data_IF_915299320228
#
_entry.id   IF_915299320228
#
_cell.length_a   1.000
_cell.length_b   1.000
_cell.length_c   1.000
_cell.angle_alpha   90.00
_cell.angle_beta   90.00
_cell.angle_gamma   90.00
#
_symmetry.space_group_name_H-M   'P 1'
#
loop_
_entity.id
_entity.type
_entity.pdbx_description
1 polymer ?
#
# COMPACT_ATOMS: atom_id res chain seq x y z
N UNK A 1 -14.76 16.28 15.09
CA UNK A 1 -14.60 15.05 14.60
C UNK A 1 -15.61 14.86 13.45
N UNK A 2 -16.73 15.09 13.69
CA UNK A 2 -18.43 15.30 13.00
C UNK A 2 -17.91 15.84 11.47
N UNK A 3 -17.26 17.07 11.29
CA UNK A 3 -17.09 16.95 9.84
C UNK A 3 -16.14 15.88 9.13
N UNK A 4 -15.08 15.54 10.08
CA UNK A 4 -14.34 14.81 8.85
C UNK A 4 -15.26 13.26 8.79
N UNK A 5 -16.53 12.50 9.82
CA UNK A 5 -16.95 11.72 9.50
C UNK A 5 -18.28 12.16 8.29
N UNK A 6 -18.59 13.57 8.29
CA UNK A 6 -19.52 13.19 6.97
C UNK A 6 -18.41 13.61 5.31
N UNK A 7 -17.23 14.54 5.70
CA UNK A 7 -16.23 13.93 4.48
C UNK A 7 -16.18 12.51 4.28
N UNK A 8 -15.79 11.43 5.04
CA UNK A 8 -15.50 10.20 4.87
C UNK A 8 -16.28 9.48 4.39
N UNK A 9 -17.64 9.62 5.08
CA UNK A 9 -18.68 8.95 5.10
C UNK A 9 -19.29 8.49 3.11
N UNK A 10 -19.06 7.21 3.35
CA UNK A 10 -19.08 6.55 1.69
C UNK A 10 -18.17 6.24 0.85
N UNK A 11 -16.79 6.35 1.52
CA UNK A 11 -15.29 6.37 1.29
C UNK A 11 -14.93 5.36 1.82
N UNK A 12 -15.64 4.76 3.56
CA UNK A 12 -14.75 3.71 3.62
C UNK A 12 -15.12 2.31 3.28
N UNK A 13 -14.11 1.54 2.93
CA UNK A 13 -14.32 0.32 2.71
C UNK A 13 -14.03 -1.01 3.58
N UNK A 14 -13.42 -0.59 4.19
CA UNK A 14 -12.91 -1.92 5.61
C UNK A 14 -13.93 -1.74 6.28
N UNK A 15 -14.49 -3.20 6.65
CA UNK A 15 -15.55 -3.30 7.63
C UNK A 15 -15.09 -2.92 9.20
N UNK A 16 -13.84 -3.22 9.09
CA UNK A 16 -13.32 -3.24 10.74
C UNK A 16 -12.77 -1.53 10.84
N UNK A 17 -12.66 -0.74 9.75
CA UNK A 17 -12.64 0.58 9.83
C UNK A 17 -14.11 1.38 10.24
N UNK A 18 -15.14 0.90 9.54
CA UNK A 18 -16.26 1.10 9.94
C UNK A 18 -17.24 0.68 11.01
N UNK A 19 -16.68 -0.48 12.02
CA UNK A 19 -17.26 -0.48 13.09
C UNK A 19 -16.49 -0.11 14.51
N UNK A 20 -15.03 0.30 13.48
CA UNK A 20 -14.46 1.68 14.76
C UNK A 20 -14.74 2.65 14.89
N UNK A 21 -15.24 3.19 13.39
CA UNK A 21 -16.00 4.31 13.54
C UNK A 21 -17.97 3.96 14.69
N UNK A 22 -18.54 3.72 14.16
CA UNK A 22 -19.87 3.31 14.69
C UNK A 22 -19.92 2.76 16.27
N UNK A 23 -18.42 2.10 16.72
CA UNK A 23 -18.91 1.44 17.99
C UNK A 23 -17.51 2.51 19.16
N UNK A 24 -16.36 3.16 18.50
CA UNK A 24 -15.94 4.11 19.32
C UNK A 24 -15.88 5.63 19.37
N UNK A 25 -16.40 5.59 17.86
CA UNK A 25 -16.56 7.31 17.65
C UNK A 25 -18.54 7.54 17.90
N UNK A 26 -18.70 6.92 17.25
CA UNK A 26 -20.45 7.36 16.72
C UNK A 26 -21.40 6.70 18.38
N UNK A 27 -21.10 5.65 18.96
CA UNK A 27 -21.48 5.36 20.33
C UNK A 27 -20.77 6.51 21.89
N UNK A 28 -20.04 7.27 21.42
CA UNK A 28 -19.41 8.07 22.08
C UNK A 28 -20.45 9.13 22.47
N UNK A 29 -20.41 9.52 24.18
CA UNK A 29 -21.39 10.81 24.60
C UNK A 29 -21.25 11.67 24.01
N UNK A 30 -19.78 12.21 23.59
CA UNK A 30 -19.69 13.37 23.19
C UNK A 30 -20.10 13.39 21.03
N UNK A 31 -20.84 12.82 20.76
CA UNK A 31 -20.84 11.93 19.58
C UNK A 31 -22.41 11.57 19.43
N UNK A 32 -22.87 11.31 20.56
CA UNK A 32 -24.02 10.02 20.70
C UNK A 32 -25.72 10.64 19.40
N UNK A 33 -25.68 11.81 19.95
CA UNK A 33 -26.68 12.43 19.27
C UNK A 33 -26.54 12.67 17.31
N UNK A 34 -25.20 12.80 17.19
CA UNK A 34 -24.31 13.06 15.81
C UNK A 34 -24.83 11.70 15.14
N UNK A 35 -24.25 10.39 16.10
CA UNK A 35 -24.02 8.99 15.66
C UNK A 35 -26.22 8.81 15.22
N UNK A 36 -27.25 9.37 15.98
CA UNK A 36 -28.29 9.02 15.55
C UNK A 36 -28.69 9.61 14.51
N UNK A 37 -28.57 10.36 13.94
CA UNK A 37 -28.45 11.16 12.90
C UNK A 37 -27.91 10.78 11.83
N UNK A 38 -26.90 10.44 11.96
CA UNK A 38 -25.87 10.07 10.61
C UNK A 38 -26.23 8.74 10.39
N UNK A 39 -26.94 8.61 8.72
CA UNK A 39 -26.38 7.74 8.19
C UNK A 39 -25.19 6.96 7.41
N UNK A 40 -24.27 6.30 8.26
CA UNK A 40 -22.50 5.74 7.76
C UNK A 40 -23.21 5.00 6.67
N UNK A 41 -22.20 4.85 5.94
CA UNK A 41 -22.46 4.00 4.45
C UNK A 41 -21.35 3.35 4.53
N UNK A 42 -20.96 2.52 3.85
CA UNK A 42 -19.44 1.52 3.52
C UNK A 42 -20.00 2.12 1.97
N UNK A 43 -18.69 2.01 1.26
CA UNK A 43 -18.21 1.89 -0.08
C UNK A 43 -18.09 0.63 -0.43
N UNK A 44 -19.22 0.15 -1.27
CA UNK A 44 -19.02 -1.00 -1.70
C UNK A 44 -18.44 -1.01 -3.44
N UNK A 45 -18.07 -0.33 -3.93
CA UNK A 45 -17.65 0.23 -5.23
C UNK A 45 -16.44 -0.52 -5.29
N UNK A 46 -16.14 -1.50 -6.48
CA UNK A 46 -14.70 -2.05 -6.82
C UNK A 46 -13.94 -1.04 -7.40
N UNK A 47 -14.24 0.49 -8.03
CA UNK A 47 -13.49 1.24 -8.61
C UNK A 47 -11.86 1.89 -7.52
N UNK A 48 -11.16 1.49 -8.09
CA UNK A 48 -9.64 2.66 -7.27
C UNK A 48 -9.54 3.06 -8.10
N UNK A 49 -10.06 3.80 -9.07
CA UNK A 49 -9.19 4.96 -9.67
C UNK A 49 -9.71 6.15 -9.43
N UNK A 50 -9.33 6.24 -7.52
CA UNK A 50 -9.46 7.56 -6.84
C UNK A 50 -8.57 7.40 -6.18
N UNK A 51 -8.31 8.31 -5.07
CA UNK A 51 -7.38 7.97 -3.92
C UNK A 51 -7.38 7.24 -2.66
N UNK A 52 -8.79 6.74 -2.77
CA UNK A 52 -8.63 5.50 -1.49
C UNK A 52 -7.34 4.40 -1.71
N UNK A 53 -6.87 4.20 -2.41
CA UNK A 53 -5.69 2.85 -2.14
C UNK A 53 -4.42 3.93 -2.13
N UNK A 54 -4.78 5.54 -2.05
CA UNK A 54 -3.48 5.99 -1.81
C UNK A 54 -3.37 6.02 -0.47
N UNK A 55 -4.33 6.21 0.44
CA UNK A 55 -4.54 6.68 1.74
C UNK A 55 -4.25 5.57 2.53
N UNK A 56 -4.93 4.23 1.96
CA UNK A 56 -4.68 2.88 2.21
C UNK A 56 -3.01 2.42 2.37
N UNK A 57 -2.50 2.40 1.10
CA UNK A 57 -1.54 2.29 1.22
C UNK A 57 -0.30 3.12 2.14
N UNK A 58 -1.15 4.36 2.04
CA UNK A 58 -0.31 5.31 3.30
C UNK A 58 -0.44 4.77 4.66
N UNK A 59 -0.88 4.00 5.53
CA UNK A 59 -1.50 3.54 6.91
C UNK A 59 -0.51 2.04 6.28
N UNK A 60 -1.24 1.39 5.42
CA UNK A 60 -0.89 -0.41 6.07
C UNK A 60 0.58 -0.85 4.36
N UNK A 61 0.59 -0.13 3.42
CA UNK A 61 1.84 -0.76 2.50
C UNK A 61 2.90 -0.52 2.30
N UNK A 62 3.71 -1.19 1.62
CA UNK A 62 4.99 -1.37 2.12
C UNK A 62 5.60 -1.18 0.17
N UNK A 63 6.41 -0.55 -0.10
CA UNK A 63 7.38 -0.98 -0.90
C UNK A 63 8.63 -1.24 -0.85
N UNK A 64 9.13 -2.76 -1.43
CA UNK A 64 10.17 -3.25 -1.31
C UNK A 64 11.26 -3.86 -2.59
N UNK A 65 12.26 -3.44 -2.53
CA UNK A 65 13.53 -4.05 -3.47
C UNK A 65 14.13 -5.19 -2.59
N UNK A 66 14.06 -6.22 -3.51
CA UNK A 66 14.31 -7.26 -3.11
C UNK A 66 15.92 -7.80 -4.10
N UNK A 67 17.13 -8.13 -3.42
CA UNK A 67 18.23 -8.53 -4.50
C UNK A 67 18.80 -9.63 -3.89
N UNK A 68 17.92 -10.66 -4.71
CA UNK A 68 18.77 -12.71 -4.37
C UNK A 68 19.10 -12.65 -5.58
N UNK A 69 20.39 -13.02 -4.48
CA UNK A 69 21.51 -14.09 -5.71
C UNK A 69 21.32 -15.26 -5.83
N UNK A 70 21.48 -15.70 -7.05
CA UNK A 70 20.49 -17.24 -7.43
C UNK A 70 22.18 -17.94 -7.94
N UNK A 71 21.62 -19.08 -7.94
CA UNK A 71 23.68 -19.96 -8.50
C UNK A 71 23.99 -19.40 -9.76
N UNK A 72 23.33 -18.59 -10.76
CA UNK A 72 23.51 -18.45 -12.24
C UNK A 72 23.63 -16.75 -12.16
N UNK A 73 22.97 -16.20 -11.46
CA UNK A 73 22.69 -14.72 -11.58
C UNK A 73 22.19 -14.10 -10.60
N UNK A 74 21.96 -12.62 -10.67
CA UNK A 74 21.74 -11.84 -9.34
C UNK A 74 20.43 -11.51 -10.08
N UNK A 75 18.97 -11.61 -9.15
CA UNK A 75 17.41 -11.39 -9.56
C UNK A 75 17.25 -9.79 -8.89
N UNK A 76 16.73 -9.46 -9.44
CA UNK A 76 15.64 -7.75 -8.64
C UNK A 76 14.42 -7.92 -8.75
N UNK A 77 13.92 -7.94 -8.03
CA UNK A 77 12.14 -7.86 -7.47
C UNK A 77 11.97 -6.47 -7.03
N UNK A 78 10.73 -6.02 -7.65
CA UNK A 78 10.14 -5.08 -6.91
C UNK A 78 8.66 -5.51 -6.45
N UNK A 79 8.66 -5.34 -5.31
CA UNK A 79 7.66 -6.02 -4.42
C UNK A 79 6.47 -4.86 -3.86
N UNK A 80 5.66 -4.64 -3.73
CA UNK A 80 4.51 -4.12 -3.25
C UNK A 80 3.69 -4.95 -2.41
N UNK A 81 4.03 -4.43 -1.41
CA UNK A 81 2.58 -5.74 -0.75
C UNK A 81 2.13 -4.65 0.42
N UNK A 82 0.95 -5.34 0.94
CA UNK A 82 0.00 -4.86 1.95
C UNK A 82 -0.79 -5.76 2.67
N UNK A 83 -0.31 -5.95 3.81
CA UNK A 83 -0.83 -6.74 5.14
C UNK A 83 -2.30 -6.94 6.01
N UNK A 84 -3.20 -7.73 5.89
CA UNK A 84 -4.50 -7.44 6.30
C UNK A 84 -4.63 -8.88 7.36
N UNK A 85 -5.74 -8.34 8.05
CA UNK A 85 -6.41 -9.85 9.11
C UNK A 85 -7.54 -10.20 8.20
N UNK A 86 -8.07 -9.85 7.07
CA UNK A 86 -8.77 -10.20 6.08
C UNK A 86 -8.67 -9.82 4.57
N UNK A 87 -9.03 -10.59 3.83
CA UNK A 87 -8.48 -10.87 2.53
C UNK A 87 -9.22 -10.15 1.16
N UNK A 88 -10.78 -9.53 1.83
CA UNK A 88 -11.70 -8.93 1.01
C UNK A 88 -10.80 -7.67 -0.10
N UNK A 89 -10.64 -6.98 1.19
CA UNK A 89 -9.85 -5.79 0.20
C UNK A 89 -8.58 -6.31 -0.52
N UNK A 90 -7.75 -6.72 -0.14
CA UNK A 90 -6.73 -7.69 -0.63
C UNK A 90 -6.95 -8.17 -2.13
N UNK A 91 -8.24 -9.15 -2.49
CA UNK A 91 -8.53 -9.19 -3.70
C UNK A 91 -8.56 -8.25 -4.48
N UNK A 92 -9.88 -7.31 -4.03
CA UNK A 92 -9.97 -6.38 -5.02
C UNK A 92 -8.95 -6.01 -5.39
N UNK A 93 -7.44 -5.32 -4.06
CA UNK A 93 -6.09 -4.83 -4.73
C UNK A 93 -5.68 -5.50 -5.73
N UNK A 94 -5.70 -7.19 -5.69
CA UNK A 94 -4.91 -7.99 -6.79
C UNK A 94 -5.40 -8.26 -8.00
N UNK A 95 -7.19 -7.86 -7.94
CA UNK A 95 -7.94 -7.53 -9.27
C UNK A 95 -7.31 -6.44 -9.66
N UNK A 96 -7.17 -5.28 -9.53
CA UNK A 96 -6.90 -4.08 -10.00
C UNK A 96 -5.40 -4.18 -10.39
N UNK A 97 -4.35 -4.64 -9.48
CA UNK A 97 -2.96 -4.56 -9.71
C UNK A 97 -2.10 -5.62 -9.98
N UNK A 98 -2.82 -6.92 -9.99
CA UNK A 98 -2.74 -7.99 -10.67
C UNK A 98 -1.72 -8.49 -9.40
N UNK A 99 -0.82 -9.73 -9.43
CA UNK A 99 -0.46 -10.02 -8.46
C UNK A 99 -1.05 -10.70 -7.74
N UNK A 100 -0.43 -11.44 -6.10
CA UNK A 100 -0.96 -12.88 -5.27
C UNK A 100 -1.36 -12.33 -3.86
N UNK A 101 -2.18 -12.88 -3.57
CA UNK A 101 -1.91 -13.40 -2.47
C UNK A 101 -1.87 -14.44 -1.33
N UNK A 102 -1.34 -14.21 -0.28
CA UNK A 102 -0.78 -15.38 0.42
C UNK A 102 -1.43 -15.31 2.10
N UNK A 103 -1.35 -16.34 2.75
CA UNK A 103 -1.80 -16.46 3.76
C UNK A 103 -0.52 -16.28 4.93
N UNK A 104 -0.16 -16.00 5.78
CA UNK A 104 0.84 -16.48 7.27
C UNK A 104 0.60 -16.65 8.37
N UNK A 105 -0.05 -18.21 8.21
CA UNK A 105 -0.31 -19.08 9.67
C UNK A 105 0.26 -18.51 10.95
N UNK A 106 1.69 -18.29 11.03
CA UNK A 106 2.07 -17.93 12.16
C UNK A 106 2.02 -16.41 12.62
N UNK A 107 1.14 -15.47 11.36
CA UNK A 107 1.15 -13.93 12.08
C UNK A 107 -0.79 -14.49 12.05
N UNK A 108 -1.16 -15.28 11.32
CA UNK A 108 -3.09 -15.05 11.42
C UNK A 108 -3.11 -13.59 10.53
N UNK A 109 -2.54 -13.66 9.25
CA UNK A 109 -2.65 -12.26 8.40
C UNK A 109 -2.13 -12.75 6.89
N UNK A 110 -3.22 -12.31 6.39
CA UNK A 110 -3.55 -12.09 4.62
C UNK A 110 -2.29 -11.27 4.16
N UNK A 111 -1.58 -11.49 3.17
CA UNK A 111 -0.79 -10.28 2.39
C UNK A 111 -0.91 -10.66 0.98
N UNK A 112 -1.09 -9.30 -0.21
CA UNK A 112 -0.78 -8.87 -1.24
C UNK A 112 0.07 -8.82 -1.15
N UNK A 113 0.88 -9.32 -2.65
CA UNK A 113 2.54 -8.74 -3.13
C UNK A 113 2.08 -8.94 -4.49
N UNK A 114 3.05 -8.05 -5.12
CA UNK A 114 3.25 -7.55 -6.54
C UNK A 114 4.92 -8.04 -7.00
N UNK A 115 5.16 -9.28 -7.92
CA UNK A 115 6.25 -9.00 -8.02
C UNK A 115 6.83 -8.91 -9.28
N UNK A 116 6.04 -9.08 -10.12
CA UNK A 116 6.07 -8.99 -11.64
C UNK A 116 5.87 -7.38 -11.95
N UNK A 117 6.75 -7.58 -12.82
CA UNK A 117 7.37 -6.21 -13.76
C UNK A 117 5.83 -5.57 -14.67
N UNK A 118 4.57 -6.41 -14.59
CA UNK A 118 3.44 -6.18 -15.24
C UNK A 118 2.83 -5.95 -13.94
N UNK A 119 2.67 -6.08 -13.33
CA UNK A 119 2.05 -5.44 -11.78
C UNK A 119 2.48 -3.83 -10.95
N UNK A 120 4.25 -4.18 -11.45
CA UNK A 120 5.20 -3.22 -11.10
C UNK A 120 4.42 -1.88 -11.79
N UNK A 121 4.39 -2.25 -13.25
CA UNK A 121 3.63 -1.08 -14.39
C UNK A 121 2.04 -0.44 -13.39
N UNK A 122 1.57 -1.02 -13.04
CA UNK A 122 0.03 -0.83 -12.94
C UNK A 122 0.46 0.17 -11.41
N UNK A 123 1.08 -0.96 -11.03
CA UNK A 123 1.63 0.20 -9.66
C UNK A 123 2.10 1.75 -9.57
N UNK A 124 3.02 1.91 -10.54
CA UNK A 124 3.28 2.98 -10.88
C UNK A 124 2.62 4.02 -11.66
N UNK A 125 1.35 3.36 -12.34
CA UNK A 125 0.71 4.24 -12.98
C UNK A 125 -0.42 4.72 -12.21
N UNK A 126 -0.95 3.98 -11.10
CA UNK A 126 -1.81 4.15 -9.89
C UNK A 126 -0.95 5.55 -9.33
N UNK A 127 0.05 5.78 -8.72
CA UNK A 127 1.08 6.26 -8.21
C UNK A 127 1.08 7.40 -7.98
N UNK A 128 1.52 7.53 -9.66
CA UNK A 128 2.12 8.72 -10.48
C UNK A 128 0.65 9.57 -11.09
N UNK A 129 -0.70 9.65 -10.60
CA UNK A 129 -1.80 10.02 -10.86
C UNK A 129 -2.29 9.97 -9.19
N UNK A 130 -2.67 9.18 -8.59
CA UNK A 130 -2.76 8.82 -7.25
C UNK A 130 -1.81 9.14 -5.97
N UNK A 131 -1.13 10.46 -5.98
CA UNK A 131 0.14 10.45 -4.56
C UNK A 131 -0.19 9.65 -3.41
N UNK A 132 0.71 9.00 -2.57
CA UNK A 132 0.93 8.94 -1.49
C UNK A 132 1.24 9.84 -0.89
N UNK A 133 0.60 10.83 0.40
CA UNK A 133 0.84 11.97 1.24
C UNK A 133 1.65 11.60 2.22
N UNK A 134 2.32 10.12 3.07
CA UNK A 134 3.02 9.90 3.77
C UNK A 134 4.30 10.03 3.33
N UNK A 135 5.48 9.88 4.55
CA UNK A 135 6.84 9.52 4.17
C UNK A 135 6.87 8.52 3.34
N UNK A 136 5.69 7.51 2.85
CA UNK A 136 6.05 6.49 1.70
C UNK A 136 6.03 6.80 0.69
N UNK A 137 5.69 7.68 0.25
CA UNK A 137 6.34 8.35 -0.92
C UNK A 137 7.19 8.67 -1.42
N UNK A 138 8.89 8.76 -0.59
CA UNK A 138 9.98 8.85 -0.51
C UNK A 138 10.45 7.56 -0.86
N UNK A 139 9.56 6.42 -0.53
CA UNK A 139 9.97 4.99 -0.74
C UNK A 139 9.46 4.32 -1.88
N UNK A 140 8.10 5.08 -2.30
CA UNK A 140 7.82 4.79 -3.97
C UNK A 140 8.79 5.29 -4.70
N UNK A 141 9.25 6.64 -4.67
CA UNK A 141 9.90 7.42 -5.92
C UNK A 141 11.45 6.88 -6.33
N UNK A 142 12.01 6.00 -4.94
CA UNK A 142 13.53 5.18 -5.01
C UNK A 142 12.54 3.84 -4.99
N UNK A 143 11.76 3.48 -5.46
CA UNK A 143 11.07 1.66 -5.86
C UNK A 143 10.99 2.08 -7.04
N UNK A 144 9.87 3.30 -7.90
CA UNK A 144 10.10 3.51 -9.39
C UNK A 144 11.28 4.26 -9.85
N UNK A 145 12.30 4.59 -8.94
CA UNK A 145 13.48 4.51 -10.05
C UNK A 145 14.18 3.18 -10.34
N UNK A 146 14.11 2.61 -9.42
CA UNK A 146 14.85 1.12 -9.25
C UNK A 146 13.64 0.50 -10.68
N UNK A 147 12.31 0.72 -10.84
CA UNK A 147 11.11 -0.10 -11.54
C UNK A 147 12.28 0.68 -13.24
N UNK A 148 12.74 1.73 -12.80
CA UNK A 148 13.09 2.45 -14.53
C UNK A 148 14.79 1.76 -15.21
N UNK A 149 15.68 2.28 -14.03
CA UNK A 149 16.89 1.04 -13.83
C UNK A 149 16.72 -0.43 -14.87
N UNK A 150 15.67 -1.17 -14.02
CA UNK A 150 15.43 -2.77 -14.52
C UNK A 150 14.71 -2.26 -16.00
N UNK A 151 13.72 -1.63 -16.37
CA UNK A 151 13.52 -1.42 -17.93
C UNK A 151 14.86 -0.93 -18.94
N UNK A 152 15.30 -0.47 -18.39
CA UNK A 152 16.72 -0.16 -19.34
C UNK A 152 17.24 -0.93 -19.04
N UNK A 153 17.47 -2.78 -18.50
CA UNK A 153 18.55 -3.57 -18.92
C UNK A 153 19.74 -3.20 -17.84
N UNK A 154 19.78 -1.71 -17.26
CA UNK A 154 21.17 -1.24 -16.47
C UNK A 154 21.23 -2.37 -15.34
N UNK A 155 20.69 -3.12 -14.26
CA UNK A 155 20.43 -3.76 -13.74
C UNK A 155 21.35 -5.08 -14.19
N UNK A 156 21.77 -5.45 -14.59
CA UNK A 156 22.13 -6.48 -15.67
C UNK A 156 23.76 -6.48 -15.83
N UNK A 157 24.35 -4.74 -15.51
CA UNK A 157 25.43 -4.47 -15.31
C UNK A 157 26.14 -3.89 -13.81
N UNK A 158 27.09 -3.92 -13.27
CA UNK A 158 27.33 -4.11 -11.92
C UNK A 158 27.20 -2.27 -11.53
N UNK A 159 27.31 -1.38 -12.44
CA UNK A 159 26.88 -0.31 -11.78
C UNK A 159 25.24 0.28 -11.72
N UNK A 160 24.66 -0.13 -12.47
CA UNK A 160 22.97 -0.60 -12.72
C UNK A 160 22.15 -0.87 -11.35
N UNK A 161 22.81 -2.11 -10.83
CA UNK A 161 22.82 -2.95 -9.80
C UNK A 161 23.61 -2.13 -8.45
N UNK A 162 24.29 -1.90 -8.41
CA UNK A 162 25.15 -0.89 -7.17
C UNK A 162 24.29 0.57 -6.75
N UNK A 163 23.70 0.82 -8.29
CA UNK A 163 22.72 2.08 -7.76
C UNK A 163 21.16 1.90 -7.41
N UNK A 164 20.69 0.11 -7.34
CA UNK A 164 19.98 -0.56 -7.15
C UNK A 164 20.04 -0.28 -5.42
N UNK A 165 20.72 -1.25 -5.13
CA UNK A 165 21.43 -1.57 -3.83
C UNK A 165 21.54 -0.53 -3.36
N UNK A 166 21.96 0.86 -3.68
CA UNK A 166 22.10 2.49 -2.70
C UNK A 166 20.87 2.72 -2.65
N UNK A 167 19.52 2.71 -3.86
CA UNK A 167 18.34 2.55 -3.32
C UNK A 167 17.67 2.27 -2.42
N UNK A 168 18.11 0.58 -2.22
CA UNK A 168 17.37 -0.17 -1.53
C UNK A 168 17.86 0.01 0.32
N UNK A 169 19.26 0.12 0.08
CA UNK A 169 19.70 0.73 1.26
C UNK A 169 19.03 2.18 2.34
N UNK A 170 18.89 2.99 1.04
CA UNK A 170 18.11 3.79 1.64
C UNK A 170 16.91 4.51 2.11
N UNK A 171 16.10 3.13 1.84
CA UNK A 171 14.65 2.77 1.93
C UNK A 171 14.48 3.10 3.44
N UNK A 172 13.37 3.15 4.02
CA UNK A 172 12.87 3.02 5.20
C UNK A 172 13.95 3.53 6.44
N UNK A 173 14.83 4.41 5.90
CA UNK A 173 15.46 4.91 7.07
C UNK A 173 14.84 6.40 7.84
N UNK A 174 13.59 6.51 7.86
CA UNK A 174 13.16 7.89 8.42
C UNK A 174 12.77 7.21 9.90
N UNK A 175 13.10 5.89 10.46
CA UNK A 175 12.97 5.43 11.94
C UNK A 175 14.11 5.95 12.52
N UNK A 176 15.25 6.01 12.20
CA UNK A 176 16.53 5.87 13.12
C UNK A 176 17.31 7.28 13.39
N UNK A 177 16.41 8.23 13.51
CA UNK A 177 16.37 10.01 14.21
C UNK A 177 15.61 10.38 15.02
N UNK A 178 15.03 9.42 16.12
CA UNK A 178 14.61 10.67 17.20
C UNK A 178 15.64 9.97 18.37
N UNK A 179 16.61 11.56 18.09
CA UNK A 179 17.54 11.56 19.48
C UNK A 179 16.82 11.83 20.92
#
# INVERSE_FOLDING_TARGET
MEKVINLINGKIRTENKFYQITNNILSNNNFIEFGKSLNLKLNLNNDLQNHWLAGFSDADASFQIKVVNRSDRVEVRLNFQIDQKKNSVLLLIKDFLGGNIGYRKSQDTYYYGSTSYGSAKKVINYFDHFHLLSSKHINYLKWRKAYIIIQNKDHLNQDGLNKIIKLKSTMNRLSDTTV
#
